data_IF_453943621696
#
_entry.id   IF_453943621696
#
_cell.length_a   1.000
_cell.length_b   1.000
_cell.length_c   1.000
_cell.angle_alpha   90.00
_cell.angle_beta   90.00
_cell.angle_gamma   90.00
#
_symmetry.space_group_name_H-M   'P 1'
#
loop_
_entity.id
_entity.type
_entity.pdbx_description
1 polymer ?
#
# COMPACT_ATOMS: atom_id res chain seq x y z
N UNK A 1 -8.00 -54.33 -15.56
CA UNK A 1 -7.70 -53.91 -14.12
C UNK A 1 -5.46 -53.46 -14.19
N UNK A 2 -5.19 -52.40 -15.08
CA UNK A 2 -4.54 -52.24 -15.38
C UNK A 2 -3.92 -50.65 -14.76
N UNK A 3 -5.07 -49.73 -14.71
CA UNK A 3 -4.96 -48.36 -14.23
C UNK A 3 -4.76 -47.60 -13.06
N UNK A 4 -5.20 -48.82 -11.68
CA UNK A 4 -5.02 -48.28 -10.62
C UNK A 4 -3.11 -48.25 -9.75
N UNK A 5 -2.51 -48.98 -11.08
CA UNK A 5 -1.00 -49.63 -11.00
C UNK A 5 -0.42 -48.49 -10.78
N UNK A 6 -0.96 -48.00 -12.29
CA UNK A 6 0.02 -47.03 -13.29
C UNK A 6 -0.54 -45.83 -12.36
N UNK A 7 -1.10 -45.44 -11.35
CA UNK A 7 -1.72 -44.09 -10.80
C UNK A 7 -1.18 -44.05 -9.60
N UNK A 8 -1.06 -45.30 -9.41
CA UNK A 8 -0.13 -45.85 -7.87
C UNK A 8 1.61 -45.32 -8.14
N UNK A 9 1.79 -45.90 -9.14
CA UNK A 9 3.13 -45.29 -9.68
C UNK A 9 3.58 -44.28 -10.28
N UNK A 10 2.63 -43.19 -10.78
CA UNK A 10 2.94 -42.03 -10.89
C UNK A 10 3.06 -41.06 -9.76
N UNK A 11 1.73 -41.12 -8.83
CA UNK A 11 2.32 -40.28 -7.64
C UNK A 11 3.20 -40.38 -6.58
N UNK A 12 3.94 -42.40 -6.51
CA UNK A 12 5.07 -42.40 -6.09
C UNK A 12 6.16 -41.77 -6.71
N UNK A 13 6.52 -41.46 -8.30
CA UNK A 13 7.21 -40.96 -8.74
C UNK A 13 7.24 -39.53 -8.77
N UNK A 14 6.15 -38.45 -8.75
CA UNK A 14 5.89 -37.24 -8.13
C UNK A 14 6.24 -37.16 -7.04
N UNK A 15 6.74 -37.62 -5.97
CA UNK A 15 6.83 -37.32 -4.40
C UNK A 15 8.34 -37.46 -4.36
N UNK A 16 8.86 -38.74 -5.22
CA UNK A 16 10.63 -38.49 -4.98
C UNK A 16 11.00 -37.32 -6.14
N UNK A 17 10.39 -36.45 -6.97
CA UNK A 17 11.28 -35.92 -7.83
C UNK A 17 10.67 -34.65 -7.23
N UNK A 18 9.78 -34.36 -5.99
CA UNK A 18 9.31 -32.96 -5.62
C UNK A 18 10.53 -32.76 -4.17
N UNK A 19 10.91 -34.30 -3.55
CA UNK A 19 11.86 -34.50 -2.36
C UNK A 19 13.29 -34.02 -2.93
N UNK A 20 13.70 -34.33 -4.15
CA UNK A 20 14.50 -34.14 -4.85
C UNK A 20 14.98 -32.88 -5.43
N UNK A 21 14.08 -32.10 -5.39
CA UNK A 21 13.99 -30.86 -5.58
C UNK A 21 13.96 -29.68 -4.70
N UNK A 22 13.12 -29.97 -3.20
CA UNK A 22 13.37 -29.48 -1.84
C UNK A 22 14.71 -29.43 -1.79
N UNK A 23 15.31 -30.51 -1.83
CA UNK A 23 16.76 -30.34 -1.35
C UNK A 23 18.33 -29.42 -2.21
N UNK A 24 17.40 -29.09 -3.46
CA UNK A 24 18.01 -28.72 -4.46
C UNK A 24 17.89 -27.18 -4.20
N UNK A 25 16.78 -26.92 -3.80
CA UNK A 25 16.34 -25.36 -3.22
C UNK A 25 17.15 -25.27 -2.27
N UNK A 26 17.19 -25.82 -1.21
CA UNK A 26 18.04 -25.16 0.17
C UNK A 26 18.97 -25.19 0.32
N UNK A 27 20.11 -26.05 -0.70
CA UNK A 27 21.23 -25.66 -0.71
C UNK A 27 21.69 -24.14 -1.12
N UNK A 28 20.57 -23.98 -2.48
CA UNK A 28 21.17 -22.28 -2.74
C UNK A 28 20.50 -21.19 -1.77
N UNK A 29 20.05 -21.69 -1.12
CA UNK A 29 19.73 -20.07 -0.15
C UNK A 29 20.42 -19.90 0.67
N UNK A 30 21.25 -20.86 0.90
CA UNK A 30 21.93 -20.75 2.11
C UNK A 30 23.63 -19.81 1.66
N UNK A 31 23.90 -19.85 0.63
CA UNK A 31 24.92 -19.14 -0.05
C UNK A 31 24.60 -17.34 0.11
N UNK A 32 23.13 -17.24 -0.57
CA UNK A 32 22.57 -15.85 -0.83
C UNK A 32 22.64 -15.00 0.83
N UNK A 33 21.87 -16.18 1.62
CA UNK A 33 22.16 -15.81 3.24
C UNK A 33 23.34 -15.14 3.88
N UNK A 34 24.36 -16.50 3.69
CA UNK A 34 25.30 -15.67 3.93
C UNK A 34 26.29 -14.72 3.72
N UNK A 35 25.66 -14.19 2.62
CA UNK A 35 26.27 -12.76 1.47
C UNK A 35 25.58 -11.46 2.66
N UNK A 36 23.81 -11.78 2.59
CA UNK A 36 23.45 -10.89 2.99
C UNK A 36 23.79 -10.64 4.82
N UNK A 37 24.43 -11.38 5.40
CA UNK A 37 24.24 -11.35 6.57
C UNK A 37 26.32 -10.78 6.95
N UNK A 38 26.80 -10.92 5.57
CA UNK A 38 28.16 -10.63 5.82
C UNK A 38 28.14 -9.29 5.13
N UNK A 39 26.62 -8.75 4.53
CA UNK A 39 26.88 -7.66 4.02
C UNK A 39 26.45 -6.49 4.99
N UNK A 40 25.39 -7.20 6.03
CA UNK A 40 24.55 -6.24 7.07
C UNK A 40 26.21 -6.37 8.52
N UNK A 41 26.53 -7.30 8.56
CA UNK A 41 27.99 -7.26 9.51
C UNK A 41 28.46 -5.69 8.81
N UNK A 42 28.92 -5.91 7.49
CA UNK A 42 29.70 -3.95 7.25
C UNK A 42 28.83 -3.20 7.27
N UNK A 43 27.68 -3.20 7.29
CA UNK A 43 27.18 -1.72 7.11
C UNK A 43 26.80 -1.61 8.87
N UNK A 44 26.98 -2.46 9.92
CA UNK A 44 26.80 -2.38 11.23
C UNK A 44 28.38 -1.82 11.86
N UNK A 45 29.46 -2.45 10.97
CA UNK A 45 30.74 -1.72 11.37
C UNK A 45 30.85 0.15 11.04
N UNK A 46 30.36 -0.09 9.42
CA UNK A 46 30.14 1.79 8.91
C UNK A 46 29.54 2.24 10.10
N UNK A 47 28.18 2.06 11.05
CA UNK A 47 27.61 2.69 11.86
C UNK A 47 28.41 2.57 12.72
N UNK A 48 29.03 1.95 13.29
CA UNK A 48 29.79 1.98 14.91
C UNK A 48 30.39 2.91 14.80
N UNK A 49 31.45 2.70 13.41
CA UNK A 49 32.40 3.68 13.57
C UNK A 49 31.69 5.27 13.19
N UNK A 50 30.57 5.53 12.74
CA UNK A 50 29.66 7.12 12.70
C UNK A 50 29.63 7.34 14.03
N UNK A 51 29.30 6.38 14.82
CA UNK A 51 28.32 6.90 15.96
C UNK A 51 29.72 7.14 17.03
N UNK A 52 30.95 6.58 16.73
CA UNK A 52 32.03 6.84 17.47
C UNK A 52 32.97 8.28 17.26
N UNK A 53 32.07 8.80 16.05
CA UNK A 53 32.84 10.27 15.65
C UNK A 53 32.12 10.78 16.32
N UNK A 54 30.74 10.44 16.26
CA UNK A 54 29.68 11.50 16.67
C UNK A 54 30.27 11.68 18.46
N UNK A 55 29.93 10.86 18.94
CA UNK A 55 30.41 10.38 20.33
C UNK A 55 31.75 11.59 20.80
N UNK A 56 32.60 11.42 20.04
CA UNK A 56 34.18 11.82 20.15
C UNK A 56 33.91 13.80 19.85
N UNK A 57 32.69 13.82 18.46
CA UNK A 57 32.54 15.27 18.62
C UNK A 57 31.48 15.64 19.86
N UNK A 58 31.15 14.47 20.32
CA UNK A 58 30.34 15.15 21.58
C UNK A 58 30.85 14.98 22.98
N UNK A 59 31.96 15.09 23.06
CA UNK A 59 32.59 14.92 24.82
C UNK A 59 33.18 16.65 24.74
N UNK A 60 32.26 17.64 25.56
CA UNK A 60 32.43 18.20 26.46
C UNK A 60 33.45 18.25 27.85
N UNK A 61 34.59 18.75 27.40
CA UNK A 61 35.40 18.40 28.63
C UNK A 61 35.03 18.96 29.73
N UNK A 62 34.51 18.02 30.56
CA UNK A 62 34.07 18.64 31.69
C UNK A 62 35.26 18.72 32.69
N UNK A 63 36.65 19.90 32.48
CA UNK A 63 37.73 20.43 33.20
C UNK A 63 37.39 20.60 34.68
N UNK A 64 37.12 20.29 35.82
CA UNK A 64 36.58 20.23 37.04
C UNK A 64 37.90 21.35 37.86
N UNK A 65 38.28 22.51 37.52
CA UNK A 65 38.67 23.29 38.12
C UNK A 65 38.67 23.97 39.51
N UNK A 66 38.38 23.84 40.64
CA UNK A 66 38.41 24.54 41.86
C UNK A 66 39.10 25.85 42.35
N UNK A 67 38.36 26.94 41.75
CA UNK A 67 39.36 28.08 42.99
C UNK A 67 37.91 29.08 42.68
N UNK A 68 37.82 30.23 43.85
CA UNK A 68 36.86 30.84 44.24
C UNK A 68 36.85 32.72 44.21
N UNK A 69 35.41 32.85 44.65
CA UNK A 69 35.09 34.13 44.93
C UNK A 69 34.49 35.16 43.82
N UNK A 70 32.86 35.61 43.17
CA UNK A 70 32.85 36.97 44.22
C UNK A 70 31.17 37.08 43.86
N UNK A 71 30.99 37.29 45.20
CA UNK A 71 29.14 37.22 45.15
C UNK A 71 28.32 38.47 44.38
N UNK A 72 27.28 37.86 44.23
CA UNK A 72 25.96 39.04 43.84
C UNK A 72 24.76 38.52 44.32
N UNK A 73 24.24 39.70 45.06
CA UNK A 73 22.57 39.37 46.29
C UNK A 73 21.57 38.78 45.13
N UNK A 74 20.78 38.15 46.09
CA UNK A 74 19.60 37.13 45.91
C UNK A 74 18.59 38.65 46.19
N UNK A 75 17.26 39.11 45.61
CA UNK A 75 16.11 39.53 46.12
C UNK A 75 15.82 38.28 46.22
N UNK A 76 15.04 37.80 46.83
CA UNK A 76 13.93 37.36 47.49
C UNK A 76 12.88 37.86 46.82
N UNK A 77 11.58 37.76 46.46
CA UNK A 77 9.71 38.01 46.53
C UNK A 77 9.36 38.29 44.81
N UNK A 78 8.14 37.55 45.39
CA UNK A 78 6.75 37.92 43.60
C UNK A 78 7.36 36.66 42.61
N UNK A 79 7.19 35.65 43.05
CA UNK A 79 7.11 34.16 42.33
C UNK A 79 5.58 33.99 42.27
N UNK A 80 4.72 34.77 43.34
CA UNK A 80 3.77 34.11 43.88
C UNK A 80 2.48 34.76 42.67
N UNK A 81 2.35 36.02 41.74
CA UNK A 81 1.44 36.38 41.07
C UNK A 81 1.43 36.26 39.49
N UNK A 82 2.64 35.78 38.95
CA UNK A 82 3.44 35.08 38.03
C UNK A 82 2.35 34.13 38.31
N UNK A 83 2.45 32.87 38.94
CA UNK A 83 2.08 31.93 39.13
C UNK A 83 0.72 31.50 39.10
N UNK A 84 0.25 32.56 40.00
CA UNK A 84 -1.61 32.68 40.10
C UNK A 84 -1.86 33.48 38.24
N UNK A 85 -1.42 33.75 38.00
CA UNK A 85 -1.67 34.66 36.61
C UNK A 85 -1.62 33.32 35.71
N UNK A 86 -0.73 32.85 35.23
CA UNK A 86 -0.35 31.44 34.67
C UNK A 86 -1.67 30.43 34.75
N UNK A 87 -2.35 30.10 36.02
CA UNK A 87 -3.20 29.55 36.42
C UNK A 87 -4.45 29.58 36.07
N UNK A 88 -4.40 31.33 36.02
CA UNK A 88 -6.22 31.81 35.34
C UNK A 88 -6.39 31.20 33.89
N UNK A 89 -5.05 31.89 33.72
CA UNK A 89 -4.68 31.88 32.13
C UNK A 89 -4.73 30.14 30.98
N UNK A 90 -4.28 29.59 32.10
CA UNK A 90 -4.78 27.89 31.89
C UNK A 90 -6.16 27.58 32.07
N UNK A 91 -6.71 27.90 33.42
CA UNK A 91 -7.81 27.51 32.96
C UNK A 91 -9.13 28.28 32.25
N UNK A 92 -8.62 29.57 31.95
CA UNK A 92 -9.57 29.99 30.40
C UNK A 92 -9.22 29.37 29.61
N UNK A 93 -7.67 28.83 29.29
CA UNK A 93 -7.51 28.06 28.36
C UNK A 93 -8.46 26.75 28.16
N UNK A 94 -8.67 26.09 28.85
CA UNK A 94 -9.30 24.78 29.98
C UNK A 94 -10.66 24.92 29.28
N UNK A 95 -11.41 25.90 30.08
CA UNK A 95 -12.58 26.57 29.60
C UNK A 95 -12.80 27.43 28.21
N UNK A 96 -12.51 27.76 27.35
CA UNK A 96 -12.42 28.09 25.95
C UNK A 96 -12.36 26.53 24.97
N UNK A 97 -11.28 25.89 25.23
CA UNK A 97 -11.36 24.53 24.55
C UNK A 97 -12.68 23.43 24.78
N UNK A 98 -13.25 23.79 26.55
CA UNK A 98 -14.36 22.44 26.38
C UNK A 98 -15.40 23.56 25.95
N UNK A 99 -15.33 24.60 25.74
CA UNK A 99 -16.68 25.12 24.93
C UNK A 99 -17.08 24.79 23.53
N UNK A 100 -15.61 25.39 22.88
CA UNK A 100 -15.20 24.65 21.45
C UNK A 100 -15.81 23.21 21.44
N UNK A 101 -15.07 22.37 21.93
CA UNK A 101 -15.58 21.01 21.86
C UNK A 101 -17.09 21.02 22.30
N UNK A 102 -17.86 21.21 22.86
CA UNK A 102 -18.80 21.27 22.96
C UNK A 102 -19.66 22.17 21.79
N UNK A 103 -19.23 23.19 21.14
CA UNK A 103 -19.80 23.46 19.75
C UNK A 103 -19.47 22.42 18.65
N UNK A 104 -17.99 21.65 18.50
CA UNK A 104 -18.19 20.76 17.45
C UNK A 104 -19.08 19.36 17.56
N UNK A 105 -19.34 19.27 19.28
CA UNK A 105 -20.04 17.90 19.18
C UNK A 105 -21.42 18.61 18.75
N UNK A 106 -21.85 19.28 19.16
CA UNK A 106 -23.19 20.08 18.41
C UNK A 106 -23.93 20.15 16.83
N UNK A 107 -22.45 20.45 16.55
CA UNK A 107 -22.03 20.45 15.02
C UNK A 107 -22.26 19.10 14.50
N UNK A 108 -21.50 18.13 15.58
CA UNK A 108 -21.68 16.62 14.57
C UNK A 108 -22.63 15.93 15.04
N UNK A 109 -23.66 16.48 16.06
CA UNK A 109 -25.03 15.91 16.33
C UNK A 109 -26.18 16.50 14.95
N UNK A 110 -25.65 17.97 15.14
CA UNK A 110 -26.88 18.26 13.42
C UNK A 110 -26.15 17.57 12.39
N UNK A 111 -25.12 17.14 12.30
CA UNK A 111 -25.02 16.14 11.10
C UNK A 111 -25.46 15.17 10.75
N UNK A 112 -25.27 14.31 12.06
CA UNK A 112 -26.11 13.31 12.29
C UNK A 112 -27.12 13.34 12.92
N UNK A 113 -28.04 14.20 12.83
CA UNK A 113 -29.53 13.85 12.13
C UNK A 113 -29.76 12.86 11.57
N UNK A 114 -30.47 11.57 12.19
CA UNK A 114 -31.14 10.81 10.63
C UNK A 114 -31.90 11.43 10.18
N UNK A 115 -31.79 11.38 8.83
CA UNK A 115 -32.63 11.71 7.61
C UNK A 115 -33.59 10.84 8.19
N UNK A 116 -34.94 11.04 9.02
CA UNK A 116 -36.09 10.64 9.29
C UNK A 116 -36.83 10.39 7.57
N UNK A 117 -37.03 8.91 6.87
CA UNK A 117 -37.10 8.44 5.97
C UNK A 117 -38.35 9.72 5.34
N UNK A 118 -37.81 10.56 3.95
CA UNK A 118 -39.27 9.90 2.73
C UNK A 118 -39.04 8.97 1.68
N UNK A 119 -39.59 7.59 2.71
CA UNK A 119 -39.87 6.30 1.87
C UNK A 119 -41.23 6.57 0.65
N UNK A 120 -41.04 7.91 0.09
CA UNK A 120 -41.98 8.03 -1.11
C UNK A 120 -41.39 9.19 -2.02
N UNK A 121 -40.69 9.19 -3.10
CA UNK A 121 -40.37 9.42 -4.19
C UNK A 121 -38.77 9.44 -4.81
N UNK A 122 -38.25 8.51 -4.82
CA UNK A 122 -36.94 8.41 -5.31
C UNK A 122 -37.35 8.45 -6.90
N UNK A 123 -38.50 7.07 -7.23
CA UNK A 123 -38.71 7.05 -8.47
C UNK A 123 -39.66 8.27 -9.19
N UNK A 124 -40.04 9.02 -8.83
CA UNK A 124 -41.01 10.44 -9.11
C UNK A 124 -39.96 11.04 -9.51
N UNK A 125 -38.77 11.69 -8.91
CA UNK A 125 -37.48 12.16 -9.19
C UNK A 125 -36.63 12.05 -10.56
N UNK A 126 -36.79 10.77 -10.68
CA UNK A 126 -35.35 10.18 -11.32
C UNK A 126 -36.21 10.39 -13.16
N UNK A 127 -37.40 10.49 -13.02
CA UNK A 127 -38.01 10.12 -14.40
C UNK A 127 -38.25 11.73 -14.47
N UNK A 128 -37.75 13.29 -14.40
CA UNK A 128 -38.15 14.03 -14.62
C UNK A 128 -36.54 15.29 -15.45
N UNK A 129 -35.29 14.41 -15.10
CA UNK A 129 -34.35 15.89 -15.24
C UNK A 129 -33.33 14.77 -16.19
N UNK A 130 -33.65 13.87 -16.24
CA UNK A 130 -32.68 13.24 -17.09
C UNK A 130 -32.96 12.76 -18.81
N UNK A 131 -32.73 13.93 -19.69
CA UNK A 131 -32.80 14.03 -20.76
C UNK A 131 -32.24 12.59 -21.13
N UNK A 132 -33.02 12.03 -22.33
CA UNK A 132 -32.55 10.62 -22.70
C UNK A 132 -31.58 10.43 -23.73
N UNK A 133 -30.73 11.72 -23.52
CA UNK A 133 -29.70 11.86 -24.76
C UNK A 133 -28.46 11.34 -23.99
N UNK A 134 -28.62 12.28 -22.71
CA UNK A 134 -27.41 11.94 -21.63
C UNK A 134 -27.18 9.92 -21.24
N UNK A 135 -27.83 9.81 -21.14
CA UNK A 135 -28.10 8.21 -20.96
C UNK A 135 -27.68 7.24 -22.31
N UNK A 136 -27.79 7.67 -22.87
CA UNK A 136 -27.69 6.74 -24.50
C UNK A 136 -26.22 7.22 -24.74
N UNK A 137 -25.47 8.43 -24.83
CA UNK A 137 -24.05 8.53 -24.57
C UNK A 137 -23.42 7.93 -24.04
N UNK A 138 -23.68 7.63 -22.81
CA UNK A 138 -22.93 7.00 -21.70
C UNK A 138 -23.36 5.32 -22.03
N UNK A 139 -23.93 4.95 -22.34
CA UNK A 139 -24.58 3.91 -22.44
C UNK A 139 -23.16 3.53 -23.78
N UNK A 140 -23.59 3.94 -24.93
CA UNK A 140 -22.37 3.86 -25.97
C UNK A 140 -21.09 4.06 -25.92
N UNK A 141 -20.26 4.94 -25.06
CA UNK A 141 -19.09 4.81 -24.19
C UNK A 141 -18.87 3.47 -23.64
N UNK A 142 -19.63 3.09 -22.68
CA UNK A 142 -19.67 1.65 -21.73
C UNK A 142 -19.29 0.82 -23.05
N UNK A 143 -20.17 0.50 -24.17
CA UNK A 143 -20.20 -0.66 -24.89
C UNK A 143 -18.93 -0.57 -25.69
N UNK A 144 -18.52 1.09 -26.28
CA UNK A 144 -17.25 1.27 -27.01
C UNK A 144 -16.17 0.58 -26.31
N UNK A 145 -16.41 1.16 -24.57
CA UNK A 145 -14.70 0.50 -23.64
C UNK A 145 -14.69 -0.98 -23.80
N UNK A 146 -16.24 -1.63 -23.19
CA UNK A 146 -16.29 -2.99 -23.44
C UNK A 146 -15.68 -3.80 -24.33
N UNK A 147 -15.84 -3.15 -25.86
CA UNK A 147 -15.21 -3.83 -27.18
C UNK A 147 -13.14 -3.40 -27.17
N UNK A 148 -13.45 -2.34 -26.45
CA UNK A 148 -11.86 -2.35 -26.92
C UNK A 148 -10.92 -3.08 -25.98
N UNK A 149 -11.80 -3.66 -24.82
CA UNK A 149 -10.88 -4.77 -23.84
C UNK A 149 -11.60 -5.76 -24.32
N UNK A 150 -11.97 -5.94 -24.81
CA UNK A 150 -12.68 -7.50 -25.50
C UNK A 150 -11.65 -7.59 -26.61
N UNK A 151 -11.68 -6.83 -27.79
CA UNK A 151 -10.45 -6.82 -28.53
C UNK A 151 -9.08 -6.81 -28.04
N UNK A 152 -9.19 -6.47 -26.90
CA UNK A 152 -7.07 -5.61 -27.07
C UNK A 152 -6.80 -6.87 -26.86
N UNK A 153 -5.15 -6.96 -27.00
CA UNK A 153 -4.22 -8.09 -27.42
C UNK A 153 -3.65 -8.81 -25.52
N UNK A 154 -4.00 -10.19 -25.73
CA UNK A 154 -3.57 -10.63 -24.62
C UNK A 154 -1.73 -11.13 -24.21
N UNK A 155 -1.26 -10.09 -23.39
CA UNK A 155 -0.42 -10.24 -23.01
C UNK A 155 0.52 -11.25 -21.89
N UNK A 156 -0.22 -11.65 -20.79
CA UNK A 156 0.31 -12.08 -19.89
C UNK A 156 -0.86 -12.56 -19.47
N UNK A 157 -0.41 -13.81 -18.55
CA UNK A 157 -1.29 -14.48 -17.73
C UNK A 157 -0.85 -14.50 -15.95
N UNK A 158 -1.73 -14.33 -15.01
CA UNK A 158 -1.80 -14.56 -13.95
C UNK A 158 -1.11 -15.96 -13.44
N UNK A 159 0.36 -16.15 -12.81
CA UNK A 159 0.39 -17.29 -12.47
C UNK A 159 0.59 -17.72 -11.10
N UNK A 160 1.21 -16.43 -10.17
CA UNK A 160 0.88 -16.29 -8.90
C UNK A 160 0.49 -15.31 -7.99
N UNK A 161 -0.14 -14.85 -7.04
CA UNK A 161 -0.49 -14.05 -6.45
C UNK A 161 -0.01 -13.57 -4.50
N UNK A 162 0.25 -12.90 -4.38
CA UNK A 162 0.94 -12.65 -2.89
C UNK A 162 0.23 -11.65 -2.61
N UNK A 163 -1.08 -11.71 -1.64
CA UNK A 163 -1.94 -10.47 -1.13
C UNK A 163 -1.10 -9.65 0.04
N UNK A 164 -0.10 -10.10 0.38
CA UNK A 164 0.06 -9.12 1.45
C UNK A 164 1.60 -8.24 1.00
N UNK A 165 2.42 -8.95 -0.31
CA UNK A 165 3.23 -8.02 -0.69
C UNK A 165 2.52 -7.65 -2.31
N UNK A 166 1.24 -7.68 -2.58
CA UNK A 166 0.55 -6.98 -3.94
C UNK A 166 1.40 -6.88 -4.85
N UNK A 167 2.23 -8.20 -4.77
CA UNK A 167 2.80 -8.81 -6.01
C UNK A 167 1.80 -10.10 -6.98
N UNK A 168 2.45 -9.37 -8.49
CA UNK A 168 1.86 -10.90 -9.00
C UNK A 168 2.92 -11.68 -10.21
N UNK A 169 3.48 -12.63 -10.06
CA UNK A 169 3.74 -13.71 -10.37
C UNK A 169 2.98 -13.45 -12.42
N UNK A 170 3.48 -12.80 -13.22
CA UNK A 170 2.81 -13.16 -14.28
C UNK A 170 4.03 -13.87 -15.73
N UNK A 171 3.34 -14.11 -16.09
CA UNK A 171 4.08 -14.72 -17.58
C UNK A 171 3.31 -14.28 -18.76
N UNK A 172 4.63 -13.62 -19.62
CA UNK A 172 4.40 -13.42 -20.71
C UNK A 172 3.86 -14.12 -21.49
N UNK A 173 2.70 -13.92 -22.81
CA UNK A 173 2.41 -15.13 -24.03
C UNK A 173 4.09 -14.81 -24.91
N UNK A 174 3.68 -15.62 -26.41
CA UNK A 174 4.67 -15.88 -27.25
C UNK A 174 4.52 -14.16 -28.10
N UNK A 175 3.25 -13.05 -27.87
CA UNK A 175 3.10 -12.17 -28.35
C UNK A 175 3.10 -10.99 -27.11
N UNK A 176 3.89 -11.27 -25.98
CA UNK A 176 3.72 -10.26 -24.95
C UNK A 176 4.65 -9.38 -25.71
N UNK A 177 4.55 -8.26 -25.06
CA UNK A 177 5.18 -6.78 -25.77
C UNK A 177 5.44 -5.90 -25.03
N UNK A 178 5.49 -5.73 -23.38
CA UNK A 178 5.72 -5.29 -22.19
C UNK A 178 7.25 -5.37 -21.52
N UNK A 179 7.48 -4.18 -21.20
CA UNK A 179 8.85 -4.49 -20.48
C UNK A 179 8.69 -3.66 -19.06
N UNK A 180 9.60 -3.77 -18.04
CA UNK A 180 9.57 -3.08 -16.84
C UNK A 180 9.37 -1.72 -16.86
N UNK A 181 8.81 -1.11 -15.96
CA UNK A 181 7.43 -0.11 -16.06
C UNK A 181 6.69 0.09 -16.61
N UNK A 182 6.06 -0.82 -17.60
CA UNK A 182 5.11 -0.42 -18.21
C UNK A 182 3.72 -1.19 -17.37
N UNK A 183 2.66 -0.62 -17.79
CA UNK A 183 1.13 -0.44 -17.10
C UNK A 183 0.54 -1.80 -17.31
N UNK A 184 -0.04 -2.88 -17.27
CA UNK A 184 -0.88 -4.02 -17.36
C UNK A 184 -1.60 -3.90 -17.09
N UNK A 185 -3.32 -3.91 -17.46
CA UNK A 185 -4.53 -4.42 -17.07
C UNK A 185 -4.95 -5.85 -16.92
N UNK A 186 -5.42 -5.95 -15.71
CA UNK A 186 -6.37 -7.30 -15.42
C UNK A 186 -7.65 -7.27 -16.46
N UNK A 187 -7.92 -8.00 -17.27
CA UNK A 187 -9.21 -8.55 -17.96
C UNK A 187 -9.73 -9.12 -17.07
N UNK A 188 -11.05 -8.96 -16.66
CA UNK A 188 -12.34 -10.11 -16.45
C UNK A 188 -13.59 -9.49 -17.06
N UNK A 189 -14.09 -10.87 -17.99
CA UNK A 189 -15.40 -10.01 -19.06
C UNK A 189 -14.81 -9.12 -19.90
N UNK A 190 -15.69 -7.93 -19.49
CA UNK A 190 -15.90 -6.99 -20.25
C UNK A 190 -14.84 -5.32 -19.34
N UNK A 191 -14.73 -5.94 -18.88
CA UNK A 191 -14.03 -5.08 -17.65
C UNK A 191 -12.74 -4.93 -17.30
N UNK A 192 -11.79 -3.80 -16.68
CA UNK A 192 -10.63 -3.76 -15.92
C UNK A 192 -10.69 -3.88 -14.91
N UNK A 193 -10.55 -5.18 -13.57
CA UNK A 193 -11.09 -5.01 -12.27
C UNK A 193 -9.26 -3.95 -12.03
N UNK A 194 -8.20 -4.47 -12.36
CA UNK A 194 -6.96 -3.52 -11.29
C UNK A 194 -5.65 -3.36 -12.67
N UNK A 195 -4.72 -2.78 -12.31
CA UNK A 195 -4.08 -2.18 -12.62
C UNK A 195 -2.68 -2.63 -12.22
N UNK A 196 -1.55 -3.37 -12.81
CA UNK A 196 -0.12 -3.73 -12.06
C UNK A 196 0.75 -2.82 -12.76
N UNK A 197 2.10 -2.31 -12.23
CA UNK A 197 2.99 -1.96 -12.94
C UNK A 197 4.10 -3.20 -12.97
N UNK A 198 4.96 -3.28 -14.10
CA UNK A 198 5.90 -4.27 -14.24
C UNK A 198 7.19 -3.75 -13.62
N UNK A 199 7.45 -4.57 -12.79
CA UNK A 199 8.71 -3.83 -11.93
C UNK A 199 10.08 -4.89 -12.01
N UNK A 200 9.65 -6.06 -12.29
CA UNK A 200 11.01 -6.76 -12.70
C UNK A 200 10.74 -7.92 -13.60
N UNK A 201 11.70 -8.30 -14.82
CA UNK A 201 11.29 -9.28 -15.95
C UNK A 201 12.51 -10.01 -15.48
N UNK A 202 11.94 -11.25 -15.58
CA UNK A 202 13.33 -12.59 -15.53
C UNK A 202 13.01 -13.49 -16.67
N UNK A 203 13.25 -13.58 -17.82
CA UNK A 203 12.85 -14.34 -18.90
C UNK A 203 11.61 -14.16 -19.41
N UNK A 204 10.80 -15.28 -19.63
CA UNK A 204 9.40 -15.43 -19.50
C UNK A 204 8.25 -14.97 -18.36
N UNK A 205 9.29 -14.83 -17.52
CA UNK A 205 8.07 -14.59 -16.14
C UNK A 205 8.46 -13.07 -15.59
N UNK A 206 7.51 -12.33 -15.24
CA UNK A 206 7.83 -11.15 -14.58
C UNK A 206 7.36 -10.89 -13.24
N UNK A 207 7.83 -9.89 -13.00
CA UNK A 207 7.02 -9.38 -11.08
C UNK A 207 6.26 -7.87 -11.29
N UNK A 208 5.20 -7.96 -11.17
CA UNK A 208 4.43 -6.84 -11.05
C UNK A 208 3.80 -6.42 -9.84
N UNK A 209 3.47 -5.22 -9.52
CA UNK A 209 2.77 -4.93 -8.46
C UNK A 209 1.66 -3.97 -8.68
N UNK A 210 0.28 -4.31 -7.94
CA UNK A 210 -0.60 -3.84 -8.08
C UNK A 210 -0.57 -2.35 -7.59
N UNK A 211 -0.83 -1.73 -8.53
CA UNK A 211 -1.13 0.31 -9.04
C UNK A 211 -2.36 0.28 -8.72
N UNK A 212 -2.63 0.65 -7.40
CA UNK A 212 -3.86 1.45 -6.75
C UNK A 212 -3.92 1.65 -5.06
N UNK A 213 -4.91 2.52 -4.81
CA UNK A 213 -4.92 2.95 -3.34
C UNK A 213 -4.45 1.96 -2.48
N UNK A 214 -2.84 2.11 -1.75
CA UNK A 214 -2.82 0.98 -0.68
C UNK A 214 -3.49 0.60 0.83
N UNK A 215 -4.67 1.40 0.48
CA UNK A 215 -5.48 1.15 1.63
C UNK A 215 -6.66 0.78 1.35
N UNK A 216 -7.20 0.11 0.39
CA UNK A 216 -8.66 -0.39 0.26
C UNK A 216 -8.13 -2.23 -0.37
N UNK A 217 -8.83 -3.09 -0.18
CA UNK A 217 -8.12 -4.38 0.25
C UNK A 217 -8.46 -4.79 -1.46
N UNK A 218 -7.34 -5.43 -1.83
CA UNK A 218 -6.88 -5.78 -3.32
C UNK A 218 -8.20 -6.69 -3.86
N UNK A 219 -8.32 -6.45 -5.18
CA UNK A 219 -9.30 -7.18 -5.62
C UNK A 219 -8.67 -8.49 -5.62
N UNK A 220 -9.94 -9.84 -5.82
CA UNK A 220 -9.51 -11.25 -5.74
C UNK A 220 -9.24 -11.57 -6.88
N UNK A 221 -7.92 -11.97 -7.46
CA UNK A 221 -6.55 -12.12 -8.76
C UNK A 221 -7.06 -13.49 -8.27
N UNK A 222 -7.11 -14.32 -9.29
CA UNK A 222 -6.79 -15.62 -9.64
C UNK A 222 -5.78 -15.99 -10.65
N UNK A 223 -5.10 -16.92 -10.20
CA UNK A 223 -4.23 -17.60 -11.43
C UNK A 223 -4.55 -18.23 -12.45
N UNK A 224 -4.49 -17.71 -13.83
CA UNK A 224 -5.09 -17.99 -15.57
C UNK A 224 -5.43 -16.62 -15.31
N UNK A 225 -5.69 -15.30 -14.41
CA UNK A 225 -6.66 -14.11 -14.81
C UNK A 225 -5.39 -13.59 -16.29
N UNK A 226 -6.29 -12.92 -16.94
CA UNK A 226 -5.59 -12.41 -18.45
C UNK A 226 -5.34 -10.82 -17.78
N UNK A 227 -3.89 -10.75 -18.53
CA UNK A 227 -3.70 -9.30 -18.89
C UNK A 227 -3.44 -9.01 -20.00
N UNK A 228 -3.68 -7.70 -20.11
CA UNK A 228 -3.86 -6.85 -21.48
C UNK A 228 -3.15 -5.58 -21.47
N UNK A 229 -2.74 -5.39 -22.39
CA UNK A 229 -2.39 -3.55 -22.10
C UNK A 229 -3.75 -2.30 -22.47
N UNK A 230 -3.87 -1.92 -21.38
CA UNK A 230 -4.76 -1.29 -21.00
C UNK A 230 -5.08 -0.35 -22.43
N UNK A 231 -6.54 -0.38 -22.73
CA UNK A 231 -6.86 0.57 -23.87
C UNK A 231 -6.77 1.89 -23.45
N UNK A 232 -6.55 3.10 -24.39
CA UNK A 232 -6.30 4.48 -24.10
C UNK A 232 -7.35 4.72 -24.10
N UNK A 233 -7.97 5.17 -22.95
CA UNK A 233 -9.69 5.68 -23.08
C UNK A 233 -9.67 7.19 -23.11
N UNK A 234 -10.19 7.71 -24.26
CA UNK A 234 -10.18 9.11 -24.17
C UNK A 234 -11.63 10.23 -22.74
N UNK A 235 -10.69 10.45 -21.42
CA UNK A 235 -11.18 10.24 -20.16
C UNK A 235 -10.43 9.52 -19.27
N UNK A 236 -9.70 9.78 -18.38
CA UNK A 236 -9.32 9.86 -17.86
C UNK A 236 -10.16 10.26 -16.01
N UNK A 237 -10.51 8.95 -15.92
CA UNK A 237 -11.27 9.12 -14.49
C UNK A 237 -9.76 9.18 -13.43
N UNK A 238 -9.69 10.55 -13.08
CA UNK A 238 -9.14 10.65 -12.02
C UNK A 238 -10.16 10.94 -10.84
#
# INVERSE_FOLDING_TARGET
>A
MNSTNILLGTTGLLLVVALVFSFNKMNQDEDESADKIAALARELERLEAEKNELEQRRSPGIIFQTSPVAAKATPELDESEEANQRFAAIQNQIEALTNENAALRDDLAQINEPAEEPELNLEALAEETEEPEVTAVNQSLIERRARLIRDAILQATVMGWDRDEWLAVIEGTEQANFRVGDVLALRRNDGILCTFDITRQEGNQSIAVLKGNLGVEPPEIVPGDELIIPPAFDGQLD
#
